data_IF_789179396195
#
_entry.id   IF_789179396195
#
_cell.length_a   1.000
_cell.length_b   1.000
_cell.length_c   1.000
_cell.angle_alpha   90.00
_cell.angle_beta   90.00
_cell.angle_gamma   90.00
#
_symmetry.space_group_name_H-M   'P 1'
#
loop_
_entity.id
_entity.type
_entity.pdbx_description
1 polymer ?
#
# COMPACT_ATOMS: atom_id res chain seq x y z
N UNK A 1 -31.42 1.98 -18.92
CA UNK A 1 -30.63 1.01 -19.49
C UNK A 1 -30.72 1.19 -21.35
N UNK A 2 -32.27 0.90 -22.01
CA UNK A 2 -31.66 1.06 -23.45
C UNK A 2 -31.68 2.51 -23.94
N UNK A 3 -32.07 3.48 -23.11
CA UNK A 3 -31.94 5.03 -23.86
C UNK A 3 -30.57 4.97 -23.44
N UNK A 4 -29.58 4.77 -22.64
CA UNK A 4 -28.44 4.89 -22.42
C UNK A 4 -27.59 4.22 -23.45
N UNK A 5 -28.10 2.94 -23.94
CA UNK A 5 -27.29 2.15 -24.45
C UNK A 5 -27.24 2.68 -26.47
N UNK A 6 -28.99 3.44 -26.79
CA UNK A 6 -29.17 4.07 -27.65
C UNK A 6 -28.11 5.07 -28.14
N UNK A 7 -27.60 6.00 -26.63
CA UNK A 7 -27.25 7.34 -27.05
C UNK A 7 -25.37 7.13 -26.99
N UNK A 8 -25.13 6.02 -26.17
CA UNK A 8 -23.44 5.55 -26.63
C UNK A 8 -23.29 4.65 -28.30
N UNK A 9 -24.29 4.38 -28.71
CA UNK A 9 -24.03 4.23 -30.14
C UNK A 9 -24.14 5.13 -31.06
N UNK A 10 -24.86 6.34 -30.62
CA UNK A 10 -24.98 7.42 -31.55
C UNK A 10 -23.69 8.54 -31.45
N UNK A 11 -23.33 8.61 -29.85
CA UNK A 11 -22.50 9.52 -29.18
C UNK A 11 -20.89 9.12 -29.55
N UNK A 12 -20.73 7.61 -29.08
CA UNK A 12 -19.88 6.89 -28.82
C UNK A 12 -19.41 6.87 -27.61
N UNK A 13 -18.25 6.13 -27.03
CA UNK A 13 -18.21 6.06 -25.59
C UNK A 13 -18.93 7.49 -24.80
N UNK A 14 -19.45 7.45 -23.79
CA UNK A 14 -19.73 8.43 -23.06
C UNK A 14 -18.63 8.10 -21.16
N UNK A 15 -17.47 7.57 -21.89
CA UNK A 15 -17.09 7.42 -20.75
C UNK A 15 -15.27 8.50 -21.07
N UNK A 16 -14.72 9.18 -20.22
CA UNK A 16 -13.04 9.37 -20.91
C UNK A 16 -12.60 8.08 -21.62
N UNK A 17 -11.50 8.57 -22.32
CA UNK A 17 -10.67 7.68 -22.70
C UNK A 17 -9.84 7.16 -21.68
N UNK A 18 -9.35 5.71 -21.75
CA UNK A 18 -8.50 5.36 -20.52
C UNK A 18 -7.14 6.29 -20.19
N UNK A 19 -6.39 6.42 -19.65
CA UNK A 19 -5.38 7.09 -19.39
C UNK A 19 -4.56 6.24 -20.10
N UNK A 20 -3.61 6.38 -20.97
CA UNK A 20 -2.39 5.89 -22.01
C UNK A 20 -1.60 5.43 -20.34
N UNK A 21 -1.70 4.27 -20.02
CA UNK A 21 -0.38 3.39 -19.81
C UNK A 21 0.55 4.05 -19.42
N UNK A 22 1.79 4.36 -18.62
CA UNK A 22 2.88 4.37 -18.65
C UNK A 22 3.73 3.14 -17.92
N UNK A 23 3.96 2.09 -19.44
CA UNK A 23 4.73 0.59 -18.82
C UNK A 23 5.91 0.75 -18.33
N UNK A 24 6.44 1.59 -19.14
CA UNK A 24 7.54 1.56 -18.63
C UNK A 24 8.06 2.43 -17.56
N UNK A 25 7.41 3.24 -17.52
CA UNK A 25 7.27 4.15 -16.05
C UNK A 25 7.45 3.02 -14.70
N UNK A 26 5.83 2.51 -14.67
CA UNK A 26 5.74 1.38 -13.77
C UNK A 26 7.19 0.46 -13.64
N UNK A 27 7.09 0.24 -15.03
CA UNK A 27 8.45 -1.21 -14.60
C UNK A 27 9.87 -0.56 -14.46
N UNK A 28 10.16 0.60 -14.32
CA UNK A 28 11.18 1.11 -14.41
C UNK A 28 11.51 1.27 -12.51
N UNK A 29 10.55 1.77 -12.16
CA UNK A 29 9.88 1.85 -10.82
C UNK A 29 9.75 0.08 -9.35
N UNK A 30 9.47 -0.16 -10.07
CA UNK A 30 9.66 -1.49 -9.82
C UNK A 30 10.84 -2.31 -9.66
N UNK A 31 11.61 -1.96 -10.88
CA UNK A 31 13.00 -2.43 -11.03
C UNK A 31 14.16 -1.68 -9.95
N UNK A 32 13.50 -0.22 -9.79
CA UNK A 32 14.68 0.70 -9.12
C UNK A 32 14.54 -0.16 -7.13
N UNK A 33 12.78 -0.39 -7.10
CA UNK A 33 12.66 -0.76 -5.83
C UNK A 33 13.59 -1.83 -5.33
N UNK A 34 13.48 -3.34 -6.56
CA UNK A 34 14.36 -4.58 -6.13
C UNK A 34 15.46 -3.75 -6.12
N UNK A 35 16.30 -3.43 -6.95
CA UNK A 35 17.62 -2.89 -6.73
C UNK A 35 17.94 -2.11 -5.00
N UNK A 36 16.84 -1.28 -5.10
CA UNK A 36 17.04 -0.51 -3.49
C UNK A 36 17.10 -1.45 -2.86
N UNK A 37 16.25 -2.81 -2.21
CA UNK A 37 15.58 -3.54 -1.82
C UNK A 37 17.12 -4.32 -1.58
N UNK A 38 17.60 -5.28 -2.69
CA UNK A 38 18.84 -6.10 -2.71
C UNK A 38 20.20 -5.16 -1.87
N UNK A 39 20.50 -3.96 -2.12
CA UNK A 39 21.32 -2.87 -1.70
C UNK A 39 21.25 -3.04 -0.08
N UNK A 40 20.29 -2.61 0.23
CA UNK A 40 19.87 -1.96 1.57
C UNK A 40 19.69 -3.56 2.76
N UNK A 41 19.12 -4.56 2.04
CA UNK A 41 18.32 -5.72 2.64
C UNK A 41 19.62 -6.95 2.16
N UNK A 42 20.21 -6.84 1.39
CA UNK A 42 20.55 -8.49 0.67
C UNK A 42 19.81 -9.04 0.22
N UNK A 43 18.29 -8.89 0.31
CA UNK A 43 17.47 -9.71 -0.14
C UNK A 43 16.00 -9.00 -0.41
N UNK A 44 15.28 -9.58 -1.29
CA UNK A 44 14.18 -8.83 -1.89
C UNK A 44 13.29 -8.50 -0.74
N UNK A 45 12.22 -7.17 -1.11
CA UNK A 45 11.29 -6.94 0.16
C UNK A 45 10.25 -8.04 0.37
N UNK A 46 9.97 -7.84 1.31
CA UNK A 46 8.70 -8.33 2.02
C UNK A 46 7.72 -8.02 2.69
N UNK A 47 6.41 -7.83 1.97
CA UNK A 47 5.42 -6.83 2.31
C UNK A 47 4.21 -7.68 3.06
N UNK A 48 4.04 -7.27 4.15
CA UNK A 48 2.19 -7.99 5.06
C UNK A 48 1.61 -6.80 5.20
N UNK A 49 0.40 -6.89 4.16
CA UNK A 49 -1.04 -5.80 4.22
C UNK A 49 -1.73 -6.38 5.39
N UNK A 50 -1.85 -5.19 6.02
CA UNK A 50 -3.22 -5.51 7.04
C UNK A 50 -3.84 -4.40 7.02
N UNK A 51 -5.50 -4.62 6.71
CA UNK A 51 -6.45 -3.91 6.49
C UNK A 51 -6.84 -3.87 8.23
N UNK A 52 -7.00 -2.32 8.65
CA UNK A 52 -7.07 -2.18 9.68
C UNK A 52 -8.74 -1.55 9.73
N UNK A 53 -9.44 -1.68 9.04
CA UNK A 53 -11.02 -1.25 8.58
C UNK A 53 -11.18 -0.18 7.74
N UNK A 54 -10.81 -0.52 6.50
CA UNK A 54 -11.00 -0.12 5.33
C UNK A 54 -12.61 -0.28 4.90
N UNK A 55 -12.22 0.52 3.48
CA UNK A 55 -13.34 0.34 2.78
C UNK A 55 -12.96 -0.64 1.16
N UNK A 56 -11.77 -1.01 1.20
CA UNK A 56 -11.24 -2.22 0.56
C UNK A 56 -10.24 -1.09 -0.93
N UNK A 57 -10.88 0.14 -0.84
CA UNK A 57 -10.13 0.66 -2.09
C UNK A 57 -8.69 0.72 -1.77
N UNK A 58 -7.88 1.07 -1.45
CA UNK A 58 -6.20 0.84 -1.02
C UNK A 58 -6.35 -0.50 -1.43
N UNK A 59 -6.49 -1.82 -0.99
CA UNK A 59 -6.23 -3.11 -1.11
C UNK A 59 -6.31 -3.24 -2.46
N UNK A 60 -7.68 -2.83 -3.25
CA UNK A 60 -8.02 -3.39 -4.72
C UNK A 60 -6.34 -2.32 -5.21
N UNK A 61 -5.97 -1.58 -5.08
CA UNK A 61 -4.57 -0.76 -5.70
C UNK A 61 -3.37 -1.27 -5.37
N UNK A 62 -3.47 -1.72 -3.69
CA UNK A 62 -2.23 -3.13 -3.52
C UNK A 62 -2.44 -4.22 -4.65
N UNK A 63 -3.52 -4.85 -4.33
CA UNK A 63 -3.56 -5.92 -5.19
C UNK A 63 -3.35 -5.98 -6.98
N UNK A 64 -3.67 -4.60 -7.52
CA UNK A 64 -3.33 -4.65 -8.56
C UNK A 64 -1.48 -4.27 -8.94
N UNK A 65 -0.82 -4.21 -8.16
CA UNK A 65 0.23 -4.48 -8.19
C UNK A 65 1.20 -5.81 -8.21
N UNK A 66 0.21 -6.70 -8.08
CA UNK A 66 0.39 -8.32 -8.28
C UNK A 66 -0.52 -8.98 -9.58
N UNK A 67 -1.09 -7.91 -10.55
CA UNK A 67 -1.66 -8.31 -11.81
C UNK A 67 -0.56 -7.89 -13.00
N UNK A 68 -0.83 -8.63 -14.31
CA UNK A 68 0.22 -9.14 -15.47
C UNK A 68 0.69 -7.60 -15.41
N UNK A 69 0.05 -6.36 -15.53
CA UNK A 69 1.00 -5.12 -15.70
C UNK A 69 1.53 -4.86 -15.24
N UNK A 70 1.70 -4.57 -13.66
CA UNK A 70 2.81 -4.22 -12.49
C UNK A 70 3.62 -5.49 -11.74
N UNK A 71 3.26 -6.72 -12.05
CA UNK A 71 4.01 -7.66 -12.02
C UNK A 71 4.68 -7.62 -10.62
N UNK A 72 4.85 -7.59 -9.63
CA UNK A 72 5.38 -6.95 -8.42
C UNK A 72 6.40 -8.04 -8.37
N UNK A 73 6.07 -9.35 -8.11
CA UNK A 73 6.96 -10.51 -7.78
C UNK A 73 7.58 -11.34 -9.09
N UNK A 74 7.60 -10.93 -10.50
CA UNK A 74 8.33 -10.42 -11.38
C UNK A 74 10.00 -9.82 -10.97
N UNK A 75 9.88 -8.91 -10.04
CA UNK A 75 10.51 -8.02 -9.12
C UNK A 75 11.19 -8.58 -8.27
N UNK A 76 10.63 -9.62 -7.71
CA UNK A 76 11.54 -10.08 -6.34
C UNK A 76 10.30 -9.63 -5.03
N UNK A 77 9.61 -8.63 -5.14
CA UNK A 77 8.89 -7.97 -4.00
C UNK A 77 8.16 -8.80 -4.03
N UNK A 78 7.48 -9.38 -2.98
CA UNK A 78 6.15 -10.23 -2.64
C UNK A 78 5.54 -9.94 -1.22
N UNK A 79 4.03 -9.93 -1.72
CA UNK A 79 3.21 -10.01 -0.13
C UNK A 79 3.08 -11.72 0.58
N UNK A 80 3.77 -11.21 2.22
CA UNK A 80 3.45 -12.12 2.40
C UNK A 80 2.51 -12.79 3.24
N UNK A 81 2.34 -13.88 3.88
CA UNK A 81 0.93 -14.24 4.38
C UNK A 81 0.96 -13.89 6.11
N UNK A 82 2.32 -14.32 6.29
CA UNK A 82 2.65 -13.93 7.80
C UNK A 82 3.64 -13.05 8.17
N UNK A 83 3.22 -12.15 9.27
CA UNK A 83 4.19 -10.64 9.44
C UNK A 83 5.51 -11.28 10.06
N UNK A 84 6.13 -12.54 10.45
CA UNK A 84 7.18 -12.83 10.83
C UNK A 84 8.49 -13.25 9.57
N UNK A 85 7.63 -13.08 8.24
CA UNK A 85 8.51 -12.88 6.97
C UNK A 85 8.13 -11.60 6.54
N UNK A 86 8.00 -10.33 6.88
CA UNK A 86 7.51 -9.79 6.69
C UNK A 86 8.68 -8.19 7.15
N UNK A 87 9.24 -7.11 5.79
CA UNK A 87 10.05 -5.93 5.88
C UNK A 87 9.25 -5.06 6.77
N UNK A 88 8.09 -4.80 6.19
CA UNK A 88 6.97 -3.97 5.96
C UNK A 88 5.84 -4.64 6.21
N UNK A 89 5.10 -3.84 6.95
CA UNK A 89 3.62 -3.61 7.24
C UNK A 89 3.19 -2.45 6.65
N UNK A 90 2.53 -2.74 5.23
CA UNK A 90 1.36 -1.73 4.92
C UNK A 90 0.16 -1.94 5.70
N UNK A 91 -0.33 -0.71 5.98
CA UNK A 91 -1.50 -0.47 7.00
C UNK A 91 -2.58 0.33 5.98
N UNK A 92 -3.32 -0.17 5.98
CA UNK A 92 -4.64 0.62 5.20
C UNK A 92 -5.78 0.91 5.76
N UNK A 93 -7.07 1.97 5.75
CA UNK A 93 -7.92 2.14 6.56
C UNK A 93 -7.79 2.92 7.69
N UNK A 94 -8.75 3.05 8.06
CA UNK A 94 -8.63 3.85 9.92
C UNK A 94 -8.69 2.34 10.57
N UNK A 95 -7.69 2.63 12.12
CA UNK A 95 -7.51 1.65 12.93
C UNK A 95 -8.88 1.49 13.58
N UNK A 96 -9.98 0.89 13.42
CA UNK A 96 -11.21 0.46 14.13
C UNK A 96 -11.17 -0.26 15.43
N UNK A 97 -11.72 -0.24 16.51
CA UNK A 97 -11.63 -0.81 17.69
C UNK A 97 -11.05 -2.01 17.64
N UNK A 98 -11.94 -2.79 16.75
CA UNK A 98 -12.32 -4.31 16.52
C UNK A 98 -10.51 -4.72 16.08
N UNK A 99 -9.85 -4.07 15.41
CA UNK A 99 -8.70 -4.24 14.28
C UNK A 99 -7.89 -3.80 15.24
N UNK A 100 -7.41 -2.83 16.33
CA UNK A 100 -6.73 -2.65 17.13
C UNK A 100 -5.49 -3.33 17.72
N UNK A 101 -6.01 -4.79 18.58
CA UNK A 101 -5.70 -5.56 18.97
C UNK A 101 -4.79 -6.15 18.14
N UNK A 102 -5.54 -6.68 16.59
CA UNK A 102 -5.06 -7.46 16.06
C UNK A 102 -3.90 -6.62 15.52
N UNK A 103 -3.96 -5.59 15.00
CA UNK A 103 -2.69 -4.40 14.26
C UNK A 103 -1.62 -4.58 15.39
N UNK A 104 -1.27 -4.24 16.64
CA UNK A 104 -0.53 -4.94 17.30
C UNK A 104 0.02 -6.08 17.99
N UNK A 105 -0.68 -6.98 17.76
CA UNK A 105 0.03 -8.41 17.78
C UNK A 105 0.55 -8.60 16.34
N UNK A 106 0.58 -7.82 15.64
CA UNK A 106 1.18 -8.34 14.40
C UNK A 106 2.24 -7.66 14.26
N UNK A 107 2.44 -6.39 14.23
CA UNK A 107 3.50 -5.52 14.66
C UNK A 107 4.24 -6.26 15.35
N UNK A 108 4.08 -6.55 16.99
CA UNK A 108 4.87 -7.59 17.72
C UNK A 108 5.57 -8.59 17.20
N UNK A 109 4.59 -9.24 16.43
CA UNK A 109 5.44 -10.47 15.76
C UNK A 109 6.38 -10.21 14.44
N UNK A 110 6.19 -8.48 13.51
CA UNK A 110 7.21 -8.58 12.47
C UNK A 110 8.68 -8.34 12.97
N UNK A 111 9.62 -9.30 12.76
CA UNK A 111 10.93 -9.70 13.48
C UNK A 111 11.57 -7.61 12.79
N UNK A 112 12.54 -7.66 13.83
CA UNK A 112 13.44 -6.29 13.57
C UNK A 112 14.65 -6.51 12.29
N UNK A 113 14.64 -5.66 11.53
CA UNK A 113 14.36 -4.54 11.20
C UNK A 113 13.05 -4.48 10.66
N UNK A 114 12.43 -3.39 11.15
CA UNK A 114 10.58 -3.32 10.29
C UNK A 114 10.24 -2.32 10.32
N UNK A 115 9.68 -2.04 9.24
CA UNK A 115 9.05 -0.52 8.77
C UNK A 115 7.69 -0.80 9.40
N UNK A 116 6.78 0.65 9.37
CA UNK A 116 5.31 0.54 9.05
C UNK A 116 5.29 1.65 8.56
N UNK A 117 4.44 1.66 7.25
CA UNK A 117 3.81 2.50 5.92
C UNK A 117 1.92 2.39 5.91
N UNK A 118 1.57 3.55 6.51
CA UNK A 118 0.25 3.72 6.47
C UNK A 118 -0.41 4.32 5.13
N UNK A 119 -1.01 3.79 4.15
CA UNK A 119 -1.15 3.26 2.72
C UNK A 119 -3.07 4.35 2.96
N UNK A 120 -3.62 5.42 2.13
CA UNK A 120 -4.26 6.02 2.20
C UNK A 120 -4.73 7.65 3.24
N UNK A 121 -5.71 8.27 2.78
CA UNK A 121 -5.81 9.11 3.91
C UNK A 121 -6.20 8.28 5.43
N UNK A 122 -7.40 7.66 4.95
CA UNK A 122 -8.28 7.18 6.08
C UNK A 122 -6.86 6.14 7.21
N UNK A 123 -5.80 6.04 6.94
CA UNK A 123 -4.80 5.30 7.13
C UNK A 123 -3.55 6.41 8.11
N UNK A 124 -3.57 7.59 7.33
CA UNK A 124 -3.01 8.48 8.09
C UNK A 124 -3.86 9.40 8.88
N UNK A 125 -5.01 9.84 9.33
CA UNK A 125 -5.72 10.26 10.38
C UNK A 125 -7.13 9.72 10.39
N UNK A 126 -7.54 9.16 9.90
CA UNK A 126 -8.86 8.40 9.86
C UNK A 126 -9.75 8.78 8.89
N UNK A 127 -9.32 9.98 8.09
CA UNK A 127 -9.80 10.60 6.51
C UNK A 127 -11.67 10.37 6.62
N UNK A 128 -12.63 10.32 5.96
CA UNK A 128 -13.89 10.67 6.24
C UNK A 128 -14.41 9.78 7.17
N UNK A 129 -13.87 8.84 8.02
CA UNK A 129 -14.48 8.02 9.08
C UNK A 129 -13.79 8.40 10.31
N UNK A 130 -13.11 9.89 10.65
CA UNK A 130 -12.24 10.18 11.69
C UNK A 130 -13.64 11.02 12.23
N UNK A 131 -13.40 10.42 13.67
CA UNK A 131 -14.44 10.68 15.20
C UNK A 131 -15.69 10.28 15.07
N UNK A 132 -15.96 8.88 14.00
CA UNK A 132 -16.73 7.66 14.45
C UNK A 132 -16.58 7.06 15.63
N UNK A 133 -17.21 6.29 16.23
CA UNK A 133 -17.72 5.59 17.91
C UNK A 133 -16.84 4.48 17.50
N UNK A 134 -16.38 3.99 16.43
CA UNK A 134 -15.78 2.50 16.03
C UNK A 134 -14.34 2.96 15.32
N UNK A 135 -13.89 4.22 15.45
CA UNK A 135 -12.77 4.28 14.81
C UNK A 135 -11.77 4.94 16.18
N UNK A 136 -10.74 4.71 15.96
CA UNK A 136 -9.54 5.37 17.10
C UNK A 136 -9.09 5.97 16.26
N UNK A 137 -8.58 6.14 14.92
CA UNK A 137 -8.30 7.36 14.29
C UNK A 137 -6.98 6.42 13.34
N UNK A 138 -5.94 7.13 12.87
CA UNK A 138 -4.99 6.61 11.99
C UNK A 138 -3.94 6.00 12.36
N UNK A 139 -2.87 5.49 11.67
CA UNK A 139 -2.51 4.16 12.69
C UNK A 139 -1.13 4.56 13.55
N UNK A 140 -0.97 5.85 13.15
CA UNK A 140 0.18 6.69 14.67
C UNK A 140 -0.86 6.70 15.75
N UNK A 141 -1.84 6.61 16.17
CA UNK A 141 -2.58 6.70 17.32
C UNK A 141 -2.26 5.23 17.72
N UNK A 142 -1.84 4.53 17.19
CA UNK A 142 -1.78 2.86 17.54
C UNK A 142 0.14 2.17 17.51
N UNK A 143 0.40 2.70 16.60
CA UNK A 143 1.76 2.36 16.01
C UNK A 143 3.05 3.55 15.38
N UNK A 144 3.97 3.42 15.45
CA UNK A 144 4.61 3.96 15.32
C UNK A 144 4.81 3.76 13.40
N UNK A 145 4.59 5.30 12.84
CA UNK A 145 4.64 5.19 11.43
C UNK A 145 5.67 5.76 11.12
N UNK A 146 6.21 5.08 9.74
CA UNK A 146 7.63 5.54 8.91
C UNK A 146 7.31 5.92 7.89
N UNK A 147 6.52 5.84 7.29
CA UNK A 147 5.98 6.44 5.85
C UNK A 147 4.23 6.64 5.99
N UNK A 148 4.09 7.74 5.18
CA UNK A 148 2.42 8.01 4.66
C UNK A 148 2.41 8.12 3.26
N UNK A 149 1.76 7.51 2.91
CA UNK A 149 1.16 7.01 1.45
C UNK A 149 0.03 7.81 1.21
N UNK A 150 -0.19 8.79 0.67
CA UNK A 150 -1.36 9.68 0.45
C UNK A 150 -2.43 9.59 -0.30
N UNK A 151 -3.60 9.32 -0.22
CA UNK A 151 -4.49 9.40 -1.69
C UNK A 151 -5.66 8.84 -1.40
N UNK A 152 -7.09 8.14 -1.82
CA UNK A 152 -8.03 7.59 -1.46
C UNK A 152 -8.71 6.75 -2.59
N UNK A 153 -8.50 5.78 -3.12
CA UNK A 153 -7.03 5.09 -2.79
C UNK A 153 -5.73 6.43 -3.50
N UNK A 154 -4.42 5.90 -3.06
CA UNK A 154 -3.27 6.09 -3.88
C UNK A 154 -3.00 4.97 -4.85
N UNK A 155 -3.16 5.88 -6.20
CA UNK A 155 -2.31 4.80 -7.29
C UNK A 155 -1.64 4.16 -7.41
N UNK A 156 -1.27 2.69 -7.46
CA UNK A 156 0.04 1.69 -7.26
C UNK A 156 1.06 2.24 -8.07
N UNK A 157 1.65 2.88 -8.54
CA UNK A 157 2.75 4.05 -9.08
C UNK A 157 3.21 4.55 -7.86
N UNK A 158 1.91 5.46 -6.97
CA UNK A 158 2.38 6.07 -5.78
C UNK A 158 2.99 5.27 -4.46
N UNK A 159 2.21 3.89 -4.54
CA UNK A 159 2.47 2.57 -3.45
C UNK A 159 4.06 2.88 -3.65
N UNK A 160 4.26 2.01 -5.00
CA UNK A 160 5.74 2.07 -5.33
C UNK A 160 6.87 2.93 -4.83
N UNK A 161 6.56 3.91 -5.93
CA UNK A 161 7.45 5.43 -4.77
C UNK A 161 7.24 5.51 -3.61
N UNK A 162 6.52 5.28 -2.66
CA UNK A 162 6.48 5.85 -1.64
C UNK A 162 7.14 4.54 -1.03
N UNK A 163 7.28 3.47 -1.34
CA UNK A 163 7.99 2.46 -0.81
C UNK A 163 9.65 2.45 -1.30
N UNK A 164 9.74 3.25 -2.60
CA UNK A 164 11.60 3.47 -2.46
C UNK A 164 11.72 4.06 -1.95
N UNK A 165 11.02 5.64 -1.42
CA UNK A 165 11.41 6.34 -0.56
C UNK A 165 11.68 6.09 1.02
N UNK A 166 10.87 4.96 1.12
CA UNK A 166 11.08 4.44 2.72
C UNK A 166 12.60 3.98 2.49
N UNK A 167 12.77 3.00 1.48
CA UNK A 167 14.14 2.17 1.28
C UNK A 167 15.17 3.11 1.82
N UNK A 168 15.40 4.52 0.93
CA UNK A 168 16.23 5.27 0.53
C UNK A 168 16.72 6.14 1.70
N UNK A 169 15.86 6.47 2.72
CA UNK A 169 15.83 6.96 3.61
C UNK A 169 15.67 6.54 4.79
N UNK A 170 15.62 5.32 5.06
CA UNK A 170 15.46 3.93 6.06
C UNK A 170 17.05 3.90 6.77
N UNK A 171 18.25 4.72 6.75
CA UNK A 171 19.20 4.72 7.17
C UNK A 171 19.48 4.46 8.49
N UNK A 172 18.41 4.68 9.40
CA UNK A 172 18.85 4.05 10.98
C UNK A 172 18.22 2.97 11.67
N UNK A 173 17.48 2.20 10.49
CA UNK A 173 16.81 0.98 11.13
C UNK A 173 17.94 -0.52 10.94
N UNK A 174 18.28 -0.35 9.71
CA UNK A 174 19.65 -1.41 9.14
C UNK A 174 20.75 -1.42 9.51
N UNK A 175 21.18 -0.69 10.57
CA UNK A 175 22.51 -0.89 11.13
C UNK A 175 22.35 -1.63 12.12
N UNK A 176 21.54 -2.22 13.10
CA UNK A 176 21.26 -2.94 14.70
C UNK A 176 21.37 -3.85 14.47
N UNK A 177 21.71 -4.94 13.25
CA UNK A 177 21.57 -6.31 13.49
C UNK A 177 23.17 -6.62 13.94
#
# INVERSE_FOLDING_TARGET
>A
MRRTLLESIVRGPLTEPPPKPDDAAAAELAKTLDRTARRRLGRSLSIREVDAGSCNGCELEIHALNNAFYDLERFGLRIVASPRHADVLLVTGPVTKNMREALIRTYAATPDPKWVVAVGNCAMDGGIFAGSYAVVGGVSAVLPVDLHIRGCPPSPTAILSGLIALLEHANGKVGAA
#
